data_IF_605356617440
#
_entry.id   IF_605356617440
#
_cell.length_a   1.000
_cell.length_b   1.000
_cell.length_c   1.000
_cell.angle_alpha   90.00
_cell.angle_beta   90.00
_cell.angle_gamma   90.00
#
_symmetry.space_group_name_H-M   'P 1'
#
loop_
_entity.id
_entity.type
_entity.pdbx_description
1 polymer ?
#
# COMPACT_ATOMS: atom_id res chain seq x y z
N UNK A 1 12.75 -14.52 9.61
CA UNK A 1 12.13 -15.37 10.68
C UNK A 1 11.04 -16.50 10.43
N UNK A 2 10.38 -16.81 11.14
CA UNK A 2 8.63 -17.00 11.26
C UNK A 2 8.51 -16.69 12.17
N UNK A 3 6.96 -16.13 11.91
CA UNK A 3 6.00 -15.42 12.76
C UNK A 3 5.72 -15.72 14.04
N UNK A 4 5.43 -14.51 14.78
CA UNK A 4 4.83 -15.31 16.38
C UNK A 4 3.21 -15.16 15.90
N UNK A 5 2.89 -15.70 17.37
CA UNK A 5 1.37 -15.96 17.22
C UNK A 5 0.29 -14.54 17.28
N UNK A 6 1.45 -13.62 17.92
CA UNK A 6 0.60 -12.45 18.12
C UNK A 6 0.94 -11.25 16.62
N UNK A 7 1.57 -11.49 15.46
CA UNK A 7 2.12 -10.62 14.37
C UNK A 7 0.81 -11.35 13.46
N UNK A 8 0.22 -9.98 12.51
CA UNK A 8 -1.06 -10.09 11.42
C UNK A 8 0.06 -9.64 10.09
N UNK A 9 0.64 -10.98 9.55
CA UNK A 9 1.66 -10.95 8.76
C UNK A 9 1.01 -10.26 7.22
N UNK A 10 1.15 -9.22 6.72
CA UNK A 10 0.99 -8.89 5.45
C UNK A 10 1.91 -8.98 4.16
N UNK A 11 2.16 -10.00 3.30
CA UNK A 11 3.07 -10.14 2.50
C UNK A 11 2.55 -9.32 1.08
N UNK A 12 3.64 -7.92 0.47
CA UNK A 12 3.68 -7.40 -0.09
C UNK A 12 4.04 -7.90 -1.60
N UNK A 13 3.68 -8.24 -2.66
CA UNK A 13 3.64 -8.62 -3.71
C UNK A 13 3.24 -8.27 -4.97
N UNK A 14 4.61 -7.86 -5.96
CA UNK A 14 3.79 -6.85 -7.38
C UNK A 14 5.12 -7.81 -8.60
N UNK A 15 4.60 -7.30 -9.62
CA UNK A 15 6.12 -7.71 -11.05
C UNK A 15 5.85 -6.27 -10.70
N UNK A 16 7.03 -6.22 -11.85
CA UNK A 16 7.93 -4.91 -11.89
C UNK A 16 7.20 -3.97 -12.10
N UNK A 17 8.43 -2.71 -11.48
CA UNK A 17 7.66 -1.58 -11.71
C UNK A 17 6.33 -1.01 -11.40
N UNK A 18 5.63 -2.22 -10.59
CA UNK A 18 4.44 -1.71 -9.84
C UNK A 18 3.94 -0.55 -9.09
N UNK A 19 4.91 -0.04 -8.45
CA UNK A 19 4.96 1.19 -7.51
C UNK A 19 4.84 0.12 -5.73
N UNK A 20 4.60 -1.17 -5.76
CA UNK A 20 4.82 -1.58 -4.34
C UNK A 20 5.12 -0.49 -3.45
N UNK A 21 6.40 0.04 -3.34
CA UNK A 21 6.77 0.42 -2.58
C UNK A 21 6.74 1.83 -1.81
N UNK A 22 5.98 2.25 -3.36
CA UNK A 22 5.44 3.76 -3.25
C UNK A 22 4.21 3.57 -2.53
N UNK A 23 2.99 2.68 -2.68
CA UNK A 23 1.82 2.38 -1.86
C UNK A 23 2.62 2.57 -0.21
N UNK A 24 3.49 1.48 0.38
CA UNK A 24 3.63 1.33 1.56
C UNK A 24 4.27 2.58 1.98
N UNK A 25 5.44 3.47 1.40
CA UNK A 25 5.43 4.85 1.66
C UNK A 25 3.88 5.65 1.65
N UNK A 26 3.02 5.54 1.25
CA UNK A 26 2.23 6.80 1.13
C UNK A 26 1.30 6.04 2.35
N UNK A 27 0.96 4.90 2.48
CA UNK A 27 0.60 4.16 4.02
C UNK A 27 1.44 4.55 5.24
N UNK A 28 2.72 4.75 5.06
CA UNK A 28 3.38 5.37 6.48
C UNK A 28 3.39 7.06 6.38
N UNK A 29 2.67 7.37 5.69
CA UNK A 29 3.01 8.94 4.96
C UNK A 29 4.15 9.57 4.56
N UNK A 30 5.44 8.88 4.71
CA UNK A 30 6.86 9.52 4.44
C UNK A 30 7.31 8.73 2.91
N UNK A 31 8.40 9.26 2.78
CA UNK A 31 8.97 9.02 1.63
C UNK A 31 10.16 7.91 1.86
N UNK A 32 10.07 7.17 2.59
CA UNK A 32 11.25 6.43 3.91
C UNK A 32 11.86 5.54 2.59
N UNK A 33 11.16 4.85 2.13
CA UNK A 33 11.83 3.39 1.18
C UNK A 33 11.97 3.25 -0.15
N UNK A 34 13.25 3.04 -0.54
CA UNK A 34 13.39 3.42 -1.57
C UNK A 34 12.92 3.06 -2.82
N UNK A 35 12.41 3.79 -3.75
CA UNK A 35 11.46 3.93 -4.48
C UNK A 35 11.59 4.50 -5.82
N UNK A 36 12.80 4.74 -6.32
CA UNK A 36 13.43 4.86 -7.92
C UNK A 36 13.36 3.73 -8.65
N UNK A 37 12.69 4.54 -9.84
CA UNK A 37 12.35 3.32 -11.29
C UNK A 37 13.59 2.22 -11.45
N UNK A 38 14.86 2.37 -10.79
CA UNK A 38 15.86 1.26 -11.15
C UNK A 38 16.13 0.56 -9.78
N UNK A 39 15.38 -0.42 -10.02
CA UNK A 39 15.48 -1.97 -8.74
C UNK A 39 15.93 -1.87 -7.22
N UNK A 40 15.21 -1.05 -7.15
CA UNK A 40 15.61 -0.20 -5.85
C UNK A 40 15.06 -1.56 -4.76
N UNK A 41 15.00 -2.38 -4.56
CA UNK A 41 15.04 -3.97 -3.56
C UNK A 41 15.44 -4.67 -3.90
N UNK A 42 16.91 -5.36 -3.69
CA UNK A 42 17.69 -6.68 -3.62
C UNK A 42 17.10 -7.30 -3.10
N UNK A 43 17.18 -6.60 -1.42
CA UNK A 43 16.86 -7.43 -0.16
C UNK A 43 15.56 -7.63 0.57
N UNK A 44 14.98 -8.09 1.03
CA UNK A 44 13.85 -8.32 1.30
C UNK A 44 13.51 -7.60 3.25
N UNK A 45 12.77 -6.93 3.00
CA UNK A 45 12.15 -5.53 4.01
C UNK A 45 10.97 -6.35 5.10
N UNK A 46 11.72 -6.77 5.95
CA UNK A 46 10.30 -6.50 7.38
C UNK A 46 9.97 -5.28 7.90
N UNK A 47 8.73 -4.72 7.80
CA UNK A 47 8.21 -3.34 8.23
C UNK A 47 7.64 -3.56 9.65
N UNK A 48 7.77 -3.38 11.00
CA UNK A 48 6.78 -3.74 11.91
C UNK A 48 6.32 -2.53 12.26
N UNK A 49 4.68 -2.52 12.21
CA UNK A 49 4.21 -1.49 12.90
C UNK A 49 4.36 -1.13 14.38
N UNK A 50 4.35 0.20 14.83
CA UNK A 50 4.26 0.08 16.35
C UNK A 50 3.25 1.83 16.61
N UNK A 51 2.46 1.76 16.51
CA UNK A 51 1.73 2.98 17.44
C UNK A 51 2.39 3.74 18.14
N UNK A 52 2.43 5.21 17.46
CA UNK A 52 2.58 6.42 17.92
C UNK A 52 4.51 6.40 18.11
N UNK A 53 5.21 5.73 17.52
CA UNK A 53 6.22 6.21 17.21
C UNK A 53 7.30 6.93 16.28
N UNK A 54 7.26 8.26 16.19
CA UNK A 54 7.54 9.78 16.25
C UNK A 54 8.43 9.18 14.92
N UNK A 55 9.78 8.71 15.83
CA UNK A 55 10.98 8.22 14.79
C UNK A 55 11.00 6.49 14.30
N UNK A 56 10.60 6.64 12.75
CA UNK A 56 10.84 5.64 12.40
C UNK A 56 12.22 5.10 12.41
N UNK A 57 12.72 4.00 12.70
CA UNK A 57 14.17 3.19 12.94
C UNK A 57 14.11 1.61 11.80
N UNK A 58 15.70 1.43 11.58
CA UNK A 58 15.80 0.16 11.04
C UNK A 58 17.18 -0.37 11.71
N UNK A 59 16.82 -1.52 11.10
CA UNK A 59 18.36 -2.66 11.74
C UNK A 59 18.76 -3.48 10.07
N UNK A 60 19.89 -3.90 10.01
CA UNK A 60 19.71 -4.81 8.77
C UNK A 60 20.65 -6.00 9.58
N UNK A 61 20.54 -7.40 8.63
CA UNK A 61 21.08 -8.74 9.39
C UNK A 61 22.00 -9.23 8.04
N UNK A 62 23.22 -9.11 8.59
CA UNK A 62 24.18 -9.98 7.83
C UNK A 62 23.97 -11.05 7.31
N UNK A 63 24.90 -11.62 6.27
CA UNK A 63 24.95 -13.30 5.81
C UNK A 63 25.47 -14.18 6.96
N UNK A 64 25.94 -13.81 8.16
CA UNK A 64 26.89 -14.56 9.30
C UNK A 64 25.44 -14.05 10.43
N UNK A 65 24.48 -13.79 10.38
CA UNK A 65 23.23 -13.80 11.53
C UNK A 65 23.74 -12.68 12.65
N UNK A 66 24.50 -11.70 12.12
CA UNK A 66 25.13 -10.17 13.21
C UNK A 66 24.32 -9.45 12.54
N UNK A 67 24.00 -8.56 13.28
CA UNK A 67 22.81 -8.04 13.32
C UNK A 67 23.73 -5.94 13.52
N UNK A 68 22.99 -5.09 12.63
CA UNK A 68 23.54 -3.82 13.03
C UNK A 68 22.71 -3.20 14.25
N UNK A 69 23.45 -2.08 14.82
CA UNK A 69 22.24 -1.23 15.86
C UNK A 69 21.05 -0.67 15.20
N UNK A 70 19.89 -0.58 16.14
CA UNK A 70 18.80 0.47 15.43
C UNK A 70 19.43 1.85 15.02
N UNK A 71 19.12 2.16 14.11
CA UNK A 71 19.33 3.73 13.58
C UNK A 71 18.04 4.11 12.75
N UNK A 72 18.08 5.39 13.38
CA UNK A 72 16.79 5.91 13.45
C UNK A 72 16.65 6.92 11.70
N UNK A 73 16.06 7.18 10.88
CA UNK A 73 15.69 6.89 9.65
C UNK A 73 15.16 8.34 9.47
N UNK A 74 15.85 9.43 8.96
CA UNK A 74 15.39 10.96 8.75
C UNK A 74 15.42 10.76 6.74
N UNK A 75 14.46 11.53 6.58
CA UNK A 75 14.58 11.89 4.65
C UNK A 75 15.64 12.05 4.31
N UNK A 76 16.89 12.28 4.83
CA UNK A 76 17.96 12.03 3.86
C UNK A 76 18.92 11.16 4.29
N UNK A 77 18.31 10.18 4.82
CA UNK A 77 19.26 8.86 5.49
C UNK A 77 19.84 8.11 4.14
N UNK A 78 20.83 7.61 3.59
CA UNK A 78 21.51 7.02 2.82
C UNK A 78 21.68 5.27 3.24
N UNK A 79 21.45 5.08 4.49
CA UNK A 79 21.71 3.78 5.11
C UNK A 79 20.83 2.53 4.56
N UNK A 80 19.55 2.57 4.06
CA UNK A 80 18.42 1.82 3.40
C UNK A 80 19.35 1.79 1.84
N UNK A 81 19.88 2.65 1.03
CA UNK A 81 20.24 2.22 -0.09
C UNK A 81 21.29 1.54 -0.16
N UNK A 82 22.14 2.10 1.21
CA UNK A 82 23.32 1.37 1.09
C UNK A 82 23.69 -0.34 1.74
N UNK A 83 22.49 -0.59 2.27
CA UNK A 83 22.12 -1.79 3.13
C UNK A 83 21.50 -2.44 2.13
N UNK A 84 20.87 -2.12 1.44
CA UNK A 84 20.15 -2.96 -0.17
C UNK A 84 21.34 -2.37 -1.84
N UNK A 85 22.35 -2.48 -1.05
CA UNK A 85 23.53 -2.82 -2.36
C UNK A 85 24.58 -3.81 -1.42
N UNK A 86 24.85 -3.53 -0.30
CA UNK A 86 25.88 -3.99 0.22
C UNK A 86 25.56 -5.87 0.98
N UNK A 87 25.62 -6.41 1.98
CA UNK A 87 25.75 -7.78 2.28
C UNK A 87 24.76 -8.46 3.14
N UNK A 88 24.08 -7.92 3.12
CA UNK A 88 23.08 -8.06 4.06
C UNK A 88 22.21 -8.90 3.28
N UNK A 89 21.07 -9.49 4.40
CA UNK A 89 19.95 -11.15 4.10
C UNK A 89 18.82 -10.47 4.01
N UNK A 90 17.98 -9.26 5.33
CA UNK A 90 17.25 -8.19 5.23
C UNK A 90 17.45 -7.70 6.20
N UNK A 91 16.33 -6.32 6.16
CA UNK A 91 16.37 -5.33 6.55
C UNK A 91 15.30 -5.00 7.71
N UNK A 92 15.18 -5.06 8.81
CA UNK A 92 13.79 -4.82 9.51
C UNK A 92 13.94 -3.82 9.81
N UNK A 93 12.51 -2.84 9.70
CA UNK A 93 12.08 -1.74 10.02
C UNK A 93 10.84 -0.96 11.00
N UNK A 94 10.91 0.00 11.88
CA UNK A 94 9.59 -0.01 12.83
C UNK A 94 9.20 1.51 12.92
N UNK A 95 8.22 1.51 12.56
CA UNK A 95 7.51 2.80 12.27
C UNK A 95 6.14 2.71 12.58
N UNK A 96 5.53 3.77 12.98
CA UNK A 96 4.02 4.08 12.92
C UNK A 96 3.25 4.27 11.19
N UNK A 97 1.88 3.55 11.16
CA UNK A 97 0.95 3.05 10.14
C UNK A 97 0.10 4.41 10.68
N UNK A 98 -0.08 5.13 10.83
CA UNK A 98 -0.77 6.25 11.24
C UNK A 98 -2.71 6.29 11.23
N UNK A 99 -3.02 4.91 9.92
CA UNK A 99 -4.25 5.18 9.77
C UNK A 99 -4.71 3.31 9.81
N UNK A 100 -3.70 2.42 10.63
CA UNK A 100 -3.54 1.05 11.39
C UNK A 100 -3.82 1.33 12.75
N UNK A 101 -4.48 0.66 13.40
CA UNK A 101 -4.48 0.28 14.77
C UNK A 101 -4.42 -1.68 15.12
N UNK A 102 -2.79 -1.29 15.79
CA UNK A 102 -2.64 -2.83 16.07
C UNK A 102 -2.72 -3.56 17.19
N UNK A 103 -3.58 -2.20 18.25
CA UNK A 103 -3.98 -3.02 19.41
C UNK A 103 -4.46 -4.56 19.57
N UNK A 104 -4.65 -4.83 18.76
CA UNK A 104 -5.28 -6.35 18.38
C UNK A 104 -4.02 -7.36 18.07
N UNK A 105 -3.17 -6.93 17.06
CA UNK A 105 -2.26 -7.46 17.01
C UNK A 105 -1.21 -7.29 16.31
N UNK A 106 0.01 -7.26 15.99
CA UNK A 106 1.28 -6.64 15.98
C UNK A 106 1.42 -6.63 13.92
N UNK A 107 0.94 -5.20 13.43
CA UNK A 107 0.76 -5.79 12.02
C UNK A 107 2.42 -5.69 11.32
N UNK A 108 2.75 -6.47 10.78
CA UNK A 108 4.16 -6.47 9.95
C UNK A 108 3.90 -6.67 8.01
N UNK A 109 4.51 -5.99 7.92
CA UNK A 109 4.57 -6.03 6.54
C UNK A 109 6.03 -6.73 6.00
N UNK A 110 5.68 -7.83 4.87
CA UNK A 110 6.80 -8.18 4.55
C UNK A 110 6.96 -7.62 3.01
N UNK A 111 7.97 -6.63 2.38
CA UNK A 111 7.95 -6.17 1.02
C UNK A 111 9.34 -7.29 0.33
N UNK A 112 8.79 -7.85 -0.54
CA UNK A 112 9.57 -8.42 -1.45
C UNK A 112 10.26 -8.07 -2.58
N UNK A 113 11.59 -7.71 -2.73
CA UNK A 113 12.87 -7.47 -3.95
C UNK A 113 11.91 -7.46 -5.08
N UNK A 114 12.46 -6.75 -6.16
CA UNK A 114 11.58 -6.75 -7.21
C UNK A 114 11.79 -7.69 -8.61
N UNK A 115 11.36 -8.18 -9.45
CA UNK A 115 12.19 -9.11 -11.07
C UNK A 115 12.97 -8.17 -11.63
N UNK A 116 14.39 -7.21 -11.44
CA UNK A 116 15.21 -6.58 -11.99
C UNK A 116 16.48 -7.12 -11.60
N UNK A 117 16.40 -7.22 -10.55
CA UNK A 117 17.92 -7.32 -9.61
C UNK A 117 18.61 -8.74 -9.00
N UNK A 118 17.85 -10.21 -10.03
CA UNK A 118 18.61 -11.43 -9.85
C UNK A 118 18.47 -11.88 -11.62
N UNK A 119 19.30 -12.17 -11.93
CA UNK A 119 19.86 -12.78 -13.85
C UNK A 119 19.43 -14.28 -13.17
N UNK A 120 17.90 -14.76 -13.60
CA UNK A 120 17.39 -16.00 -13.14
C UNK A 120 17.57 -16.81 -12.17
N UNK A 121 16.49 -17.53 -11.88
CA UNK A 121 16.20 -18.67 -10.44
C UNK A 121 16.26 -18.19 -9.67
N UNK A 122 16.24 -17.48 -9.12
CA UNK A 122 16.40 -16.73 -7.37
C UNK A 122 15.07 -15.96 -7.04
N UNK A 123 14.40 -15.44 -8.05
CA UNK A 123 13.22 -14.77 -8.62
C UNK A 123 11.81 -16.09 -8.02
N UNK A 124 11.75 -16.69 -8.08
CA UNK A 124 10.90 -18.24 -7.89
C UNK A 124 11.36 -18.36 -6.51
N UNK A 125 12.56 -18.66 -5.87
CA UNK A 125 12.47 -19.05 -4.69
C UNK A 125 12.81 -17.81 -3.77
N UNK A 126 12.76 -16.81 -3.62
CA UNK A 126 12.30 -15.76 -2.42
C UNK A 126 10.76 -15.72 -2.35
N UNK A 127 10.08 -15.32 -3.98
CA UNK A 127 8.37 -15.25 -3.71
C UNK A 127 7.91 -16.65 -2.92
N UNK A 128 8.20 -17.63 -3.65
CA UNK A 128 7.77 -18.75 -3.38
C UNK A 128 7.96 -19.24 -1.72
N UNK A 129 9.13 -18.81 -1.65
CA UNK A 129 9.93 -18.77 0.50
C UNK A 129 8.51 -18.39 0.78
N UNK A 130 8.40 -16.87 1.21
CA UNK A 130 7.59 -15.91 1.48
C UNK A 130 6.13 -16.85 1.14
N UNK A 131 5.57 -17.32 0.08
CA UNK A 131 4.45 -18.29 -0.18
C UNK A 131 4.48 -19.48 1.18
N UNK A 132 4.95 -20.33 0.69
CA UNK A 132 6.16 -21.52 1.04
C UNK A 132 5.56 -22.00 2.93
N UNK A 133 6.29 -21.04 3.39
CA UNK A 133 6.63 -21.13 4.72
C UNK A 133 5.53 -20.78 5.63
N UNK A 134 4.15 -20.53 4.93
CA UNK A 134 2.71 -20.57 5.53
C UNK A 134 2.73 -19.24 6.59
N UNK A 135 3.96 -18.17 5.97
CA UNK A 135 3.66 -16.80 6.77
C UNK A 135 3.54 -15.96 6.98
N UNK A 136 1.98 -15.59 6.13
CA UNK A 136 1.34 -14.45 6.09
C UNK A 136 -0.32 -14.69 5.99
N UNK A 137 -0.76 -13.64 7.01
CA UNK A 137 -2.15 -13.60 7.00
C UNK A 137 -3.61 -12.94 6.05
N UNK A 138 -2.43 -12.21 5.37
CA UNK A 138 -3.29 -11.41 4.45
C UNK A 138 -2.25 -11.31 3.19
N UNK A 139 -2.56 -10.81 1.65
CA UNK A 139 -1.84 -11.27 0.74
C UNK A 139 -1.78 -9.74 0.18
N UNK A 140 -1.13 -8.56 0.00
CA UNK A 140 -1.30 -7.26 -1.06
C UNK A 140 -0.92 -7.28 -2.56
N UNK A 141 -1.38 -7.78 -3.37
CA UNK A 141 -1.02 -7.96 -4.76
C UNK A 141 -1.21 -6.56 -5.75
N UNK A 142 -0.09 -5.84 -5.72
CA UNK A 142 -0.09 -4.91 -6.80
C UNK A 142 0.11 -5.18 -8.09
N UNK A 143 -1.12 -4.40 -8.97
CA UNK A 143 -0.97 -4.71 -10.27
C UNK A 143 -0.72 -3.42 -10.62
N UNK A 144 -0.78 -3.39 -12.31
CA UNK A 144 -0.13 -1.73 -12.79
C UNK A 144 -1.08 -1.79 -13.89
N UNK A 145 -2.10 -0.40 -13.81
CA UNK A 145 -2.86 -0.11 -14.67
C UNK A 145 -2.53 -0.11 -15.94
N UNK A 146 -1.43 0.88 -16.25
CA UNK A 146 -0.78 0.84 -17.89
C UNK A 146 0.25 -0.27 -18.32
N UNK A 147 0.34 -1.46 -17.50
CA UNK A 147 1.10 -2.99 -18.25
C UNK A 147 -0.24 -4.22 -17.25
N UNK A 148 -1.18 -4.07 -17.70
CA UNK A 148 -2.04 -4.63 -17.53
C UNK A 148 -1.93 -6.23 -18.25
N UNK A 149 -2.07 -7.01 -17.88
CA UNK A 149 -1.87 -8.33 -18.54
C UNK A 149 -0.54 -9.00 -19.57
N UNK A 150 0.79 -8.66 -18.33
CA UNK A 150 2.11 -9.39 -19.13
C UNK A 150 2.20 -10.24 -18.50
N UNK A 151 3.43 -11.43 -19.22
CA UNK A 151 3.47 -12.71 -19.14
C UNK A 151 3.97 -12.52 -17.40
N UNK A 152 5.16 -11.84 -17.06
CA UNK A 152 5.63 -11.91 -16.01
C UNK A 152 4.39 -11.90 -14.95
N UNK A 153 3.80 -10.62 -14.71
CA UNK A 153 2.37 -10.57 -14.41
C UNK A 153 1.20 -11.54 -14.29
N UNK A 154 1.03 -12.42 -15.35
CA UNK A 154 0.57 -13.68 -15.11
C UNK A 154 1.01 -15.07 -14.80
N UNK A 155 2.37 -14.86 -14.75
CA UNK A 155 2.82 -15.80 -14.43
C UNK A 155 3.29 -15.89 -12.77
N UNK A 156 3.12 -14.90 -12.36
CA UNK A 156 3.03 -14.55 -10.79
C UNK A 156 1.76 -14.78 -10.26
N UNK A 157 0.55 -13.92 -11.02
CA UNK A 157 -0.59 -14.68 -10.75
C UNK A 157 -0.77 -16.23 -10.70
N UNK A 158 -0.54 -16.51 -11.67
CA UNK A 158 -0.59 -18.30 -11.44
C UNK A 158 -0.01 -19.02 -10.09
N UNK A 159 1.24 -18.47 -9.97
CA UNK A 159 1.97 -18.98 -8.55
C UNK A 159 1.06 -18.68 -7.70
N UNK A 160 0.50 -17.92 -7.37
CA UNK A 160 -0.02 -16.91 -5.86
C UNK A 160 -1.21 -18.05 -5.99
N UNK A 161 -1.90 -17.83 -7.12
CA UNK A 161 -3.33 -18.57 -7.17
C UNK A 161 -3.08 -20.42 -6.87
N UNK A 162 -2.11 -20.73 -7.04
CA UNK A 162 -1.85 -22.52 -7.37
C UNK A 162 -1.67 -22.67 -5.75
N UNK A 163 -0.72 -21.52 -5.02
CA UNK A 163 -0.49 -22.23 -3.64
C UNK A 163 -1.73 -21.38 -2.50
N UNK A 164 -2.95 -20.83 -3.02
CA UNK A 164 -3.91 -20.48 -2.19
C UNK A 164 -4.72 -21.24 -2.50
N UNK A 165 -4.62 -21.87 -3.12
CA UNK A 165 -5.39 -23.75 -3.29
C UNK A 165 -5.10 -24.73 -2.92
N UNK A 166 -3.95 -24.57 -1.83
CA UNK A 166 -2.99 -25.60 -1.28
C UNK A 166 -3.07 -25.38 0.36
N UNK A 167 -3.27 -24.00 0.42
CA UNK A 167 -3.42 -23.77 1.98
C UNK A 167 -4.63 -23.43 2.33
N UNK A 168 -5.58 -23.22 1.69
CA UNK A 168 -7.23 -23.58 1.49
C UNK A 168 -7.52 -21.65 2.02
N UNK A 169 -8.58 -21.73 2.44
CA UNK A 169 -9.54 -20.53 2.00
C UNK A 169 -9.18 -19.20 3.27
N UNK A 170 -8.12 -19.29 3.91
CA UNK A 170 -7.91 -19.03 4.88
C UNK A 170 -6.88 -17.51 4.90
N UNK A 171 -6.14 -17.27 3.85
CA UNK A 171 -5.47 -15.96 3.67
C UNK A 171 -6.19 -15.17 2.96
N UNK A 172 -6.26 -14.20 3.93
CA UNK A 172 -7.11 -12.36 3.00
C UNK A 172 -6.43 -12.51 1.60
N UNK A 173 -6.85 -12.19 0.27
CA UNK A 173 -6.38 -11.25 -0.72
C UNK A 173 -7.01 -10.14 -0.96
N UNK A 174 -6.16 -9.36 -1.30
CA UNK A 174 -6.26 -7.80 -2.01
C UNK A 174 -5.40 -7.89 -3.54
N UNK A 175 -6.47 -7.06 -4.33
CA UNK A 175 -5.34 -6.67 -5.66
C UNK A 175 -5.60 -4.99 -5.65
N UNK A 176 -4.37 -4.80 -5.79
CA UNK A 176 -4.38 -3.15 -6.00
C UNK A 176 -4.00 -2.52 -7.04
N UNK A 177 -4.83 -1.98 -8.14
CA UNK A 177 -4.79 -1.51 -9.27
C UNK A 177 -4.02 -0.26 -9.50
N UNK A 178 -2.90 -0.02 -9.12
CA UNK A 178 -2.00 1.29 -8.95
C UNK A 178 -1.46 2.07 -10.59
N UNK A 179 -1.66 3.16 -10.20
CA UNK A 179 -1.62 4.27 -11.47
C UNK A 179 -3.02 4.34 -11.97
N UNK A 180 -4.32 4.52 -11.49
CA UNK A 180 -5.74 4.23 -11.71
C UNK A 180 -5.32 5.50 -12.39
N UNK A 181 -4.69 6.63 -12.21
CA UNK A 181 -4.61 8.43 -12.66
C UNK A 181 -3.98 8.33 -13.45
N UNK A 182 -3.47 7.62 -14.33
CA UNK A 182 -2.97 7.23 -16.15
C UNK A 182 -4.04 6.79 -16.84
N UNK A 183 -5.56 6.68 -16.50
CA UNK A 183 -6.27 6.86 -17.40
C UNK A 183 -6.66 7.88 -18.54
N UNK A 184 -7.19 7.55 -19.57
CA UNK A 184 -7.46 8.98 -20.31
C UNK A 184 -8.90 8.73 -20.38
N UNK A 185 -9.35 9.67 -19.04
CA UNK A 185 -10.52 10.18 -18.86
C UNK A 185 -11.87 10.79 -19.97
N UNK A 186 -11.08 11.17 -20.66
CA UNK A 186 -11.76 11.86 -21.71
C UNK A 186 -11.45 11.44 -22.67
N UNK A 187 -10.98 10.26 -23.04
CA UNK A 187 -11.65 9.17 -23.89
C UNK A 187 -11.95 7.73 -23.53
N UNK A 188 -13.17 7.87 -22.83
CA UNK A 188 -13.85 7.11 -22.24
C UNK A 188 -13.25 5.54 -21.19
N UNK A 189 -11.79 6.27 -20.77
CA UNK A 189 -10.85 5.27 -20.12
C UNK A 189 -11.25 5.39 -18.46
N UNK A 190 -12.84 4.41 -18.46
CA UNK A 190 -13.60 4.37 -17.37
C UNK A 190 -12.71 3.66 -15.92
N UNK A 191 -12.69 4.29 -14.72
CA UNK A 191 -11.69 3.35 -13.56
C UNK A 191 -12.53 2.18 -13.38
N UNK A 192 -13.77 2.47 -13.69
CA UNK A 192 -14.67 1.33 -13.08
C UNK A 192 -15.18 0.28 -13.93
N UNK A 193 -14.75 0.74 -15.41
CA UNK A 193 -15.04 0.02 -16.41
C UNK A 193 -13.38 -1.03 -16.28
N UNK A 194 -12.52 -0.25 -16.10
CA UNK A 194 -11.12 -0.80 -15.93
C UNK A 194 -11.00 -1.83 -14.78
N UNK A 195 -11.03 -1.68 -13.32
CA UNK A 195 -11.75 -2.31 -12.63
C UNK A 195 -12.63 -3.47 -12.33
N UNK A 196 -13.45 -3.30 -13.41
CA UNK A 196 -14.46 -4.87 -14.09
C UNK A 196 -13.38 -5.41 -14.88
N UNK A 197 -13.00 -5.13 -15.52
CA UNK A 197 -12.12 -5.96 -16.55
C UNK A 197 -10.96 -6.81 -15.78
N UNK A 198 -10.33 -6.24 -14.72
CA UNK A 198 -9.23 -6.84 -13.86
C UNK A 198 -9.91 -7.59 -12.83
N UNK A 199 -11.02 -7.56 -12.49
CA UNK A 199 -12.16 -8.17 -11.55
C UNK A 199 -12.58 -9.74 -12.44
N UNK A 200 -12.78 -9.65 -14.08
CA UNK A 200 -13.25 -10.46 -14.61
C UNK A 200 -11.58 -11.33 -14.97
N UNK A 201 -10.78 -10.82 -15.22
CA UNK A 201 -9.18 -11.16 -15.47
C UNK A 201 -8.53 -12.31 -14.25
N UNK A 202 -8.65 -11.84 -13.15
CA UNK A 202 -8.56 -12.35 -11.94
C UNK A 202 -9.16 -13.84 -11.52
N UNK A 203 -10.70 -13.43 -12.16
CA UNK A 203 -11.91 -14.99 -12.26
C UNK A 203 -10.90 -15.55 -12.80
N UNK A 204 -10.60 -15.73 -13.94
CA UNK A 204 -10.28 -16.10 -15.18
C UNK A 204 -9.07 -16.81 -14.76
N UNK A 205 -8.48 -16.06 -14.12
CA UNK A 205 -7.01 -16.78 -12.96
C UNK A 205 -7.18 -18.03 -11.84
N UNK A 206 -8.68 -17.63 -11.51
CA UNK A 206 -8.66 -19.10 -11.03
C UNK A 206 -8.96 -18.03 -8.95
N UNK A 207 -8.91 -16.62 -9.16
CA UNK A 207 -9.45 -16.30 -7.92
C UNK A 207 -10.30 -15.97 -8.06
N UNK A 208 -11.52 -16.45 -6.80
CA UNK A 208 -12.71 -16.54 -6.27
C UNK A 208 -13.38 -14.78 -5.92
N UNK A 209 -14.06 -14.43 -6.17
CA UNK A 209 -14.85 -13.03 -5.65
C UNK A 209 -13.43 -12.02 -5.50
N UNK A 210 -12.26 -11.75 -6.28
CA UNK A 210 -11.43 -11.15 -6.28
C UNK A 210 -11.87 -9.65 -5.34
N UNK A 211 -10.75 -9.24 -4.45
CA UNK A 211 -11.29 -7.25 -3.61
C UNK A 211 -10.36 -6.46 -4.72
N UNK A 212 -10.74 -6.24 -5.61
CA UNK A 212 -9.93 -4.78 -6.30
C UNK A 212 -10.23 -3.70 -5.94
N UNK A 213 -8.90 -2.90 -5.47
CA UNK A 213 -9.34 -1.42 -4.96
C UNK A 213 -8.27 -0.73 -6.20
N UNK A 214 -8.54 0.41 -6.78
CA UNK A 214 -8.02 0.92 -7.78
C UNK A 214 -7.17 2.33 -6.63
N UNK A 215 -5.90 2.21 -6.50
CA UNK A 215 -5.09 2.72 -6.13
C UNK A 215 -4.56 4.20 -6.95
N UNK A 216 -3.84 5.29 -6.49
CA UNK A 216 -3.24 6.47 -6.76
C UNK A 216 -1.81 6.64 -5.88
N UNK A 217 -1.17 5.86 -5.93
CA UNK A 217 -0.09 5.47 -4.29
C UNK A 217 1.06 6.63 -4.65
N UNK A 218 1.46 7.10 -5.79
CA UNK A 218 2.54 8.03 -6.10
C UNK A 218 1.54 9.19 -5.33
N UNK A 219 0.25 9.64 -5.54
CA UNK A 219 -0.09 11.00 -5.25
C UNK A 219 -0.46 10.60 -3.82
N UNK A 220 -0.96 9.60 -3.08
CA UNK A 220 -1.64 9.56 -1.81
C UNK A 220 -0.24 9.68 -1.38
N UNK A 221 1.15 9.40 -1.26
CA UNK A 221 2.35 9.61 -0.51
C UNK A 221 2.52 11.31 -0.84
N UNK A 222 2.25 11.81 -1.53
CA UNK A 222 2.06 13.75 -2.21
C UNK A 222 1.42 14.38 -1.39
N UNK A 223 0.48 13.90 -1.15
CA UNK A 223 -0.61 14.61 -0.44
C UNK A 223 -0.48 14.29 1.14
N UNK A 224 -0.08 13.19 1.59
CA UNK A 224 -0.15 12.71 2.83
C UNK A 224 1.12 13.86 3.30
N UNK A 225 2.52 14.19 2.22
CA UNK A 225 3.24 14.39 2.44
C UNK A 225 3.19 16.24 3.02
N UNK A 226 2.01 16.83 2.05
CA UNK A 226 1.62 17.98 2.15
C UNK A 226 0.72 18.38 3.47
N UNK A 227 0.26 17.52 3.95
CA UNK A 227 -0.52 17.16 5.16
C UNK A 227 0.11 17.38 6.55
N UNK A 228 1.24 16.50 6.37
CA UNK A 228 2.39 15.79 7.14
C UNK A 228 2.91 18.02 7.42
N UNK A 229 3.73 18.26 6.27
CA UNK A 229 4.35 19.29 5.80
C UNK A 229 3.25 20.87 6.80
N UNK A 230 2.12 20.53 6.69
CA UNK A 230 0.82 21.69 7.16
C UNK A 230 1.00 21.44 8.70
N UNK A 231 0.88 20.39 9.63
CA UNK A 231 0.65 19.76 10.90
C UNK A 231 2.02 20.36 11.19
N UNK A 232 3.39 20.40 10.78
CA UNK A 232 4.19 20.76 11.16
C UNK A 232 4.68 22.06 10.93
N UNK A 233 3.85 22.92 10.58
CA UNK A 233 4.05 24.52 10.48
C UNK A 233 5.72 24.36 8.86
N UNK A 234 5.68 23.67 8.47
CA UNK A 234 7.25 23.68 7.80
C UNK A 234 6.78 24.17 6.16
N UNK A 235 7.62 24.07 5.64
CA UNK A 235 7.93 24.58 3.65
C UNK A 235 7.89 22.70 3.33
N UNK A 236 6.75 23.12 1.98
CA UNK A 236 6.62 21.72 1.40
C UNK A 236 8.46 21.16 0.96
N UNK A 237 8.61 19.40 1.34
CA UNK A 237 10.00 19.34 0.72
C UNK A 237 9.76 18.69 -0.35
N UNK A 238 9.31 19.73 -1.42
CA UNK A 238 9.25 19.52 -2.73
C UNK A 238 9.31 20.78 -3.91
N UNK A 239 10.22 20.57 -4.91
CA UNK A 239 10.55 21.67 -5.55
C UNK A 239 9.38 21.86 -6.18
N UNK A 240 9.53 23.37 -6.80
CA UNK A 240 8.36 23.76 -7.24
C UNK A 240 7.68 23.73 -8.73
N UNK A 241 8.47 22.70 -9.49
CA UNK A 241 8.12 21.27 -10.81
C UNK A 241 7.64 20.64 -9.95
N UNK A 242 7.52 19.98 -8.84
CA UNK A 242 7.28 18.98 -8.48
C UNK A 242 5.87 19.42 -7.52
N UNK A 243 5.53 20.87 -6.88
CA UNK A 243 4.47 21.15 -6.46
C UNK A 243 3.49 21.42 -7.51
N UNK A 244 3.38 22.43 -8.60
CA UNK A 244 2.44 22.82 -9.78
C UNK A 244 2.31 21.09 -10.09
N UNK A 245 3.27 20.01 -10.08
CA UNK A 245 2.34 19.31 -10.64
C UNK A 245 1.46 18.39 -9.74
N UNK A 246 1.60 18.24 -8.18
CA UNK A 246 0.66 17.98 -7.53
C UNK A 246 -0.55 18.60 -7.53
N UNK A 247 -0.41 20.02 -7.93
CA UNK A 247 -1.31 21.21 -7.90
C UNK A 247 -2.70 20.68 -9.09
N UNK A 248 -2.05 20.49 -10.21
CA UNK A 248 -2.53 19.94 -11.41
C UNK A 248 -3.36 18.56 -11.49
N UNK A 249 -2.42 17.66 -10.52
CA UNK A 249 -3.03 16.08 -10.58
C UNK A 249 -4.18 16.08 -9.16
N UNK A 250 -4.29 17.11 -7.96
CA UNK A 250 -5.13 17.36 -7.09
C UNK A 250 -6.59 17.87 -8.07
N UNK A 251 -6.53 18.86 -8.87
CA UNK A 251 -7.26 19.53 -9.73
C UNK A 251 -8.01 18.53 -10.67
N UNK A 252 -7.17 17.89 -10.73
CA UNK A 252 -8.32 16.48 -11.98
C UNK A 252 -8.85 15.94 -11.26
N UNK A 253 -8.31 14.93 -10.58
CA UNK A 253 -8.79 14.38 -9.70
C UNK A 253 -9.80 14.70 -8.66
N UNK A 254 -9.74 15.87 -8.22
CA UNK A 254 -11.17 16.56 -7.66
C UNK A 254 -12.29 16.71 -8.76
N UNK A 255 -12.05 17.14 -10.21
CA UNK A 255 -12.87 17.56 -11.41
C UNK A 255 -13.34 15.98 -11.80
N UNK A 256 -12.74 14.72 -11.64
CA UNK A 256 -13.19 13.36 -12.16
C UNK A 256 -13.56 12.94 -10.89
N UNK A 257 -13.97 13.43 -9.95
CA UNK A 257 -14.17 12.90 -8.44
C UNK A 257 -15.30 11.44 -8.23
N UNK A 258 -16.38 11.83 -9.25
CA UNK A 258 -17.25 10.99 -9.22
C UNK A 258 -17.03 9.61 -9.82
N UNK A 259 -16.17 9.66 -10.93
CA UNK A 259 -15.26 8.76 -12.11
C UNK A 259 -14.70 7.77 -11.20
N UNK A 260 -13.96 8.61 -10.42
CA UNK A 260 -13.28 7.57 -9.73
C UNK A 260 -14.00 7.00 -8.33
N UNK A 261 -14.69 7.47 -7.75
CA UNK A 261 -15.81 7.37 -6.56
C UNK A 261 -16.18 5.89 -6.60
N UNK A 262 -16.95 6.11 -8.09
CA UNK A 262 -17.78 4.93 -8.96
C UNK A 262 -16.63 3.41 -8.51
N UNK A 263 -15.56 3.69 -8.46
CA UNK A 263 -14.81 2.43 -8.93
C UNK A 263 -14.80 2.33 -7.12
N UNK A 264 -14.06 2.69 -6.48
CA UNK A 264 -13.95 2.98 -4.94
C UNK A 264 -15.81 2.07 -4.51
N UNK A 265 -16.36 2.25 -4.86
CA UNK A 265 -18.19 1.77 -4.39
C UNK A 265 -18.18 0.86 -4.74
N UNK A 266 -17.13 -0.26 -5.16
CA UNK A 266 -17.13 -1.33 -4.89
C UNK A 266 -16.00 -2.46 -4.67
N UNK A 267 -15.59 -2.18 -3.49
CA UNK A 267 -14.71 -2.74 -2.45
C UNK A 267 -15.23 -3.25 -1.31
N UNK A 268 -15.97 -4.45 -1.12
CA UNK A 268 -16.62 -4.95 -0.14
C UNK A 268 -15.84 -4.01 1.83
N UNK A 269 -17.20 -4.28 2.41
CA UNK A 269 -17.29 -3.17 3.82
C UNK A 269 -16.54 -1.96 3.51
N UNK A 270 -16.25 -1.22 2.24
CA UNK A 270 -16.36 0.19 2.02
C UNK A 270 -18.00 0.72 2.48
N UNK A 271 -18.12 0.60 3.91
CA UNK A 271 -18.92 1.66 4.72
C UNK A 271 -18.61 3.37 4.63
N UNK A 272 -17.63 3.14 3.68
CA UNK A 272 -17.34 5.38 3.74
C UNK A 272 -18.44 5.62 3.17
N UNK A 273 -19.06 6.75 3.97
CA UNK A 273 -19.59 8.15 3.91
C UNK A 273 -18.47 8.66 3.48
N UNK A 274 -18.35 9.52 2.26
CA UNK A 274 -17.60 10.04 1.44
C UNK A 274 -17.90 11.37 2.32
N UNK A 275 -18.81 11.85 3.09
CA UNK A 275 -19.34 13.75 3.19
C UNK A 275 -17.97 13.65 4.61
N UNK A 276 -17.22 14.86 3.83
CA UNK A 276 -16.78 15.55 5.22
C UNK A 276 -16.89 15.84 7.01
N UNK A 277 -18.15 15.68 6.76
CA UNK A 277 -18.27 15.89 7.87
C UNK A 277 -18.00 15.38 9.09
N UNK A 278 -16.85 14.15 9.07
CA UNK A 278 -16.25 13.17 9.87
C UNK A 278 -15.23 14.33 10.19
N UNK A 279 -14.52 15.24 9.86
CA UNK A 279 -13.16 15.42 10.20
C UNK A 279 -13.38 17.38 9.92
N UNK A 280 -14.75 17.73 10.51
CA UNK A 280 -14.84 18.98 10.75
C UNK A 280 -14.34 19.51 12.32
N UNK A 281 -12.84 19.67 12.57
CA UNK A 281 -12.69 20.72 13.25
C UNK A 281 -11.50 21.38 12.60
N UNK A 282 -11.62 22.98 12.44
CA UNK A 282 -10.78 23.82 11.59
C UNK A 282 -10.43 23.50 10.12
N UNK A 283 -11.87 23.68 9.78
CA UNK A 283 -11.03 23.37 7.82
C UNK A 283 -11.11 24.66 7.27
N UNK A 284 -10.97 25.77 8.20
CA UNK A 284 -10.17 26.93 8.01
C UNK A 284 -8.65 27.48 7.73
N UNK A 285 -8.33 26.12 7.24
CA UNK A 285 -6.86 26.27 6.68
C UNK A 285 -6.76 25.81 5.27
N UNK A 286 -6.14 26.68 4.79
CA UNK A 286 -5.26 26.62 3.16
C UNK A 286 -4.09 26.34 3.01
N UNK A 287 -3.78 25.00 2.61
CA UNK A 287 -2.21 24.47 1.78
C UNK A 287 -1.88 24.74 0.48
N UNK A 288 -0.97 26.12 0.53
CA UNK A 288 -0.39 26.66 -0.59
C UNK A 288 0.21 25.25 -1.37
N UNK A 289 0.08 24.71 -2.21
CA UNK A 289 0.85 24.03 -3.48
C UNK A 289 1.37 24.54 -4.69
N UNK A 290 2.88 25.01 -5.10
CA UNK A 290 2.72 25.84 -6.28
C UNK A 290 2.07 27.09 -6.15
N UNK A 291 1.63 27.57 -7.67
CA UNK A 291 0.56 28.46 -8.09
C UNK A 291 -1.07 28.16 -7.28
N UNK A 292 -0.90 27.00 -6.85
CA UNK A 292 -2.55 26.87 -6.19
C UNK A 292 -2.70 27.40 -4.71
N UNK A 293 -3.94 27.58 -4.21
CA UNK A 293 -3.97 27.20 -3.11
C UNK A 293 -5.30 26.31 -2.80
N UNK A 294 -5.06 25.64 -2.25
CA UNK A 294 -6.69 24.51 -1.86
C UNK A 294 -6.67 24.40 -0.19
N UNK A 295 -8.10 24.07 0.39
CA UNK A 295 -8.73 24.15 1.16
C UNK A 295 -7.95 22.52 2.09
N UNK A 296 -8.15 22.45 3.47
CA UNK A 296 -7.67 21.03 3.99
C UNK A 296 -8.95 20.02 3.51
N UNK A 297 -9.80 20.40 3.27
CA UNK A 297 -11.08 19.40 2.52
C UNK A 297 -10.70 19.24 1.67
N UNK A 298 -10.68 19.65 0.31
CA UNK A 298 -9.95 19.45 -0.92
C UNK A 298 -8.95 18.04 -1.33
N UNK A 299 -7.92 18.80 0.01
CA UNK A 299 -7.08 17.94 0.33
C UNK A 299 -6.82 16.47 0.28
N UNK A 300 -8.02 16.53 1.74
CA UNK A 300 -8.27 14.77 2.13
C UNK A 300 -9.39 14.06 1.18
N UNK A 301 -10.23 15.42 0.13
CA UNK A 301 -11.15 14.87 -0.82
C UNK A 301 -10.14 13.53 -1.61
N UNK A 302 -9.33 14.82 -2.28
CA UNK A 302 -8.57 14.31 -3.59
C UNK A 302 -7.48 12.89 -2.67
N UNK A 303 -6.99 13.04 -1.44
CA UNK A 303 -6.87 11.32 -0.72
C UNK A 303 -7.32 10.27 -0.51
N UNK A 304 -8.64 10.73 -0.15
CA UNK A 304 -9.57 9.61 0.11
C UNK A 304 -9.67 8.74 -1.88
N UNK A 305 -10.21 9.57 -2.54
CA UNK A 305 -9.33 9.26 -4.09
C UNK A 305 -8.50 8.44 -4.22
N UNK A 306 -7.37 8.45 -3.77
CA UNK A 306 -6.19 7.88 -4.32
C UNK A 306 -6.29 6.50 -3.76
N UNK A 307 -7.49 6.07 -2.99
CA UNK A 307 -7.83 4.75 -2.75
C UNK A 307 -6.85 4.31 -1.50
N UNK A 308 -5.71 4.66 -1.23
CA UNK A 308 -4.92 4.20 0.26
C UNK A 308 -5.74 4.22 1.26
N UNK A 309 -6.81 5.39 1.47
CA UNK A 309 -7.71 5.32 2.74
C UNK A 309 -8.74 4.05 2.71
N UNK A 310 -9.13 3.42 1.22
CA UNK A 310 -9.50 2.28 1.12
C UNK A 310 -9.27 0.81 1.59
N UNK A 311 -7.92 0.73 1.17
CA UNK A 311 -6.65 -0.54 1.48
C UNK A 311 -6.87 -0.71 2.99
N UNK A 312 -6.35 0.92 3.98
CA UNK A 312 -6.03 0.46 5.12
C UNK A 312 -7.37 0.00 6.07
N UNK A 313 -8.18 0.68 5.86
CA UNK A 313 -9.24 0.04 5.93
C UNK A 313 -9.81 -1.19 6.12
N UNK A 314 -9.76 -1.47 5.06
CA UNK A 314 -9.49 -3.43 4.17
C UNK A 314 -8.52 -4.33 5.41
N UNK A 315 -7.42 -3.57 5.65
CA UNK A 315 -6.42 -4.27 6.35
C UNK A 315 -7.27 -4.60 7.62
N UNK A 316 -7.61 -3.27 8.30
CA UNK A 316 -8.40 -2.69 9.90
C UNK A 316 -9.02 -4.00 9.89
N UNK A 317 -10.05 -3.84 9.07
CA UNK A 317 -11.00 -5.36 9.29
C UNK A 317 -10.73 -6.63 9.12
N UNK A 318 -9.47 -7.03 8.37
CA UNK A 318 -8.89 -7.88 8.24
C UNK A 318 -8.07 -8.69 9.46
N UNK A 319 -7.59 -7.52 10.33
CA UNK A 319 -7.14 -7.51 11.41
C UNK A 319 -7.77 -7.76 12.57
N UNK A 320 -8.77 -7.06 12.81
CA UNK A 320 -9.63 -7.28 13.74
C UNK A 320 -9.99 -8.27 13.84
N UNK A 321 -10.72 -8.82 12.62
CA UNK A 321 -11.46 -10.43 12.60
C UNK A 321 -10.38 -11.67 12.18
N UNK A 322 -9.43 -11.31 12.44
CA UNK A 322 -7.69 -12.12 13.00
C UNK A 322 -8.03 -12.22 14.42
N UNK A 323 -7.75 -11.41 14.99
CA UNK A 323 -8.03 -11.38 16.89
C UNK A 323 -9.36 -11.70 17.09
N UNK A 324 -10.70 -11.71 16.42
CA UNK A 324 -11.79 -11.54 16.80
C UNK A 324 -11.82 -13.73 17.57
N UNK A 325 -11.12 -13.63 18.47
CA UNK A 325 -11.81 -15.24 19.64
C UNK A 325 -13.16 -14.90 20.01
N UNK A 326 -14.12 -13.71 19.84
CA UNK A 326 -15.18 -13.23 20.22
C UNK A 326 -16.37 -13.26 19.20
N UNK A 327 -17.41 -14.45 19.87
CA UNK A 327 -18.32 -14.83 18.50
C UNK A 327 -19.24 -13.50 18.39
N UNK A 328 -19.06 -12.31 19.59
CA UNK A 328 -20.13 -10.97 19.26
C UNK A 328 -19.43 -10.35 17.87
N UNK A 329 -18.12 -10.20 17.93
CA UNK A 329 -17.62 -9.43 17.19
C UNK A 329 -17.87 -9.77 16.22
N UNK A 330 -17.64 -11.15 15.77
CA UNK A 330 -17.85 -11.71 14.15
C UNK A 330 -19.37 -11.64 13.96
N UNK A 331 -20.29 -11.68 14.90
CA UNK A 331 -21.96 -11.19 14.24
C UNK A 331 -21.84 -9.87 14.10
N UNK A 332 -21.09 -9.05 14.80
CA UNK A 332 -21.38 -7.62 13.98
C UNK A 332 -20.99 -7.16 12.88
N UNK A 333 -19.47 -8.16 12.61
CA UNK A 333 -18.83 -7.87 11.08
C UNK A 333 -19.64 -8.26 9.76
N UNK A 334 -20.42 -9.71 10.59
CA UNK A 334 -21.11 -10.34 9.43
C UNK A 334 -22.67 -9.86 9.42
N UNK A 335 -23.25 -8.70 9.92
CA UNK A 335 -24.39 -7.28 9.64
C UNK A 335 -23.95 -6.83 8.83
N UNK A 336 -22.47 -6.12 8.80
CA UNK A 336 -22.03 -5.52 7.63
C UNK A 336 -21.62 -5.83 6.94
N UNK A 337 -21.62 -6.79 6.37
CA UNK A 337 -21.39 -7.80 5.27
C UNK A 337 -22.95 -7.98 4.60
N UNK A 338 -24.00 -7.62 5.21
CA UNK A 338 -25.30 -7.98 4.62
C UNK A 338 -26.38 -6.78 4.36
N UNK A 339 -25.49 -5.54 4.12
CA UNK A 339 -26.25 -3.81 3.91
C UNK A 339 -25.94 -3.82 2.40
#
# INVERSE_FOLDING_TARGET
MSPTHDEFVVAVVAPMSSGKTTILNAMLGKALLPSKNEACTAIPMKITDIDGLEEIRAQAIHLDGRVSGWVSLSDEDSCLSDWNTGTYTSIEIQGDFPNIDNHVKRMVFLDTPGPNNSTNMLHGELTHKILSENGFTFLMFVLNTTQFGVEDERRLLRMVADKLKIDGDHSSIVFLVNKIDALDLERDECPKTHVGRVKSYLVEMGFKTPIVIPVMGKLSLELRVCLAAHKAQIALPFSSRVQCRIAHEIDYVLAFKETYGMALKYVPSAGIDFSPSSLHQNTAANIRIGDRDFTLEEIIEAEIITGIPALERCLQASLASHGAHDPALVASIARFTKA
#
